data_IF_467998016071
#
_entry.id   IF_467998016071
#
_cell.length_a   1.000
_cell.length_b   1.000
_cell.length_c   1.000
_cell.angle_alpha   90.00
_cell.angle_beta   90.00
_cell.angle_gamma   90.00
#
_symmetry.space_group_name_H-M   'P 1'
#
loop_
_entity.id
_entity.type
_entity.pdbx_description
1 polymer ?
#
# COMPACT_ATOMS: atom_id res chain seq x y z
N UNK A 1 -13.25 5.97 -1.68
CA UNK A 1 -11.98 6.68 -2.85
C UNK A 1 -11.13 7.33 -1.96
N UNK A 2 -9.63 6.90 -2.07
CA UNK A 2 -8.96 7.12 -1.57
C UNK A 2 -8.32 8.70 -1.48
N UNK A 3 -8.84 9.58 -0.64
CA UNK A 3 -8.44 11.51 -0.86
C UNK A 3 -7.84 12.28 -0.06
N UNK A 4 -7.89 11.24 1.24
CA UNK A 4 -7.38 12.00 2.22
C UNK A 4 -6.51 11.28 3.26
N UNK A 5 -5.31 11.76 3.50
CA UNK A 5 -4.56 11.33 4.48
C UNK A 5 -5.44 10.66 5.73
N UNK A 6 -6.12 10.80 5.90
CA UNK A 6 -7.51 9.59 7.62
C UNK A 6 -7.42 8.39 6.21
N UNK A 7 -8.24 8.49 5.05
CA UNK A 7 -8.44 7.37 4.16
C UNK A 7 -7.56 6.17 4.31
N UNK A 8 -6.27 7.17 3.65
CA UNK A 8 -4.81 6.52 3.61
C UNK A 8 -4.72 5.45 4.96
N UNK A 9 -4.64 6.19 6.23
CA UNK A 9 -4.64 5.56 7.43
C UNK A 9 -5.48 4.64 7.44
N UNK A 10 -6.66 4.52 7.10
CA UNK A 10 -7.83 3.32 7.39
C UNK A 10 -7.16 2.56 6.33
N UNK A 11 -6.97 2.73 5.42
CA UNK A 11 -7.11 1.71 4.36
C UNK A 11 -5.42 0.95 4.82
N UNK A 12 -4.71 1.69 5.53
CA UNK A 12 -3.42 0.65 5.40
C UNK A 12 -3.79 -0.04 7.03
N UNK A 13 -4.53 0.45 7.79
CA UNK A 13 -4.89 -0.02 9.11
C UNK A 13 -5.59 -1.04 9.01
N UNK A 14 -6.52 -1.06 8.03
CA UNK A 14 -7.37 -2.30 7.41
C UNK A 14 -6.83 -3.58 6.85
N UNK A 15 -5.78 -3.23 5.91
CA UNK A 15 -4.25 -4.46 6.10
C UNK A 15 -3.62 -4.98 7.13
N UNK A 16 -3.56 -4.25 8.22
CA UNK A 16 -3.32 -4.57 9.38
C UNK A 16 -1.83 -4.29 8.65
N UNK A 17 -1.36 -2.86 8.09
CA UNK A 17 0.19 -2.84 7.75
C UNK A 17 0.46 -1.74 8.56
N UNK A 18 1.80 -1.93 8.97
CA UNK A 18 2.48 -0.31 9.42
C UNK A 18 2.89 0.70 7.89
N UNK A 19 2.81 1.53 8.56
CA UNK A 19 3.75 3.14 7.57
C UNK A 19 4.75 2.25 7.16
N UNK A 20 5.82 1.56 7.32
CA UNK A 20 6.65 1.15 6.62
C UNK A 20 6.37 -0.26 5.84
N UNK A 21 5.69 -1.30 6.02
CA UNK A 21 5.02 -2.23 5.07
C UNK A 21 4.22 -1.31 4.13
N UNK A 22 3.22 -0.31 3.68
CA UNK A 22 2.82 0.48 2.70
C UNK A 22 3.81 1.12 2.02
N UNK A 23 4.55 1.41 2.35
CA UNK A 23 5.43 2.28 1.60
C UNK A 23 6.56 0.74 1.28
N UNK A 24 6.88 0.20 1.10
CA UNK A 24 7.90 -1.24 0.53
C UNK A 24 6.50 -1.68 -0.35
N UNK A 25 5.75 -1.70 -0.22
CA UNK A 25 4.53 -2.20 -0.94
C UNK A 25 4.46 -1.31 -1.93
N UNK A 26 4.56 0.17 -1.97
CA UNK A 26 4.49 0.97 -2.64
C UNK A 26 5.85 1.06 -3.64
N UNK A 27 6.84 1.16 -3.17
CA UNK A 27 8.15 0.85 -3.55
C UNK A 27 8.71 1.99 -3.62
N UNK A 28 8.45 2.65 -2.39
CA UNK A 28 9.37 3.98 -1.92
C UNK A 28 10.79 3.85 -1.25
N UNK A 29 11.86 4.90 -1.51
CA UNK A 29 13.16 4.57 -1.09
C UNK A 29 13.33 3.85 0.28
N UNK A 30 13.58 2.96 0.23
CA UNK A 30 13.95 2.35 1.27
C UNK A 30 14.01 3.31 2.79
N UNK A 31 14.70 3.94 2.65
CA UNK A 31 15.67 4.83 3.65
C UNK A 31 14.41 6.10 4.44
N UNK A 32 13.75 6.09 3.43
CA UNK A 32 12.42 7.34 4.19
C UNK A 32 10.90 7.29 3.65
N UNK A 33 11.00 6.18 3.07
CA UNK A 33 9.35 5.54 2.77
C UNK A 33 8.56 5.41 3.83
N UNK A 34 8.60 5.08 5.05
CA UNK A 34 7.90 5.10 6.21
C UNK A 34 7.58 6.61 6.56
N UNK A 35 8.34 7.17 6.89
CA UNK A 35 8.03 9.06 7.06
C UNK A 35 7.37 9.56 6.14
N UNK A 36 7.46 8.92 4.53
CA UNK A 36 6.47 9.86 3.70
C UNK A 36 5.18 9.29 4.10
N UNK A 37 4.45 8.16 4.31
CA UNK A 37 3.18 7.53 4.28
C UNK A 37 2.68 8.08 5.58
N UNK A 38 3.36 8.49 6.48
CA UNK A 38 3.23 9.13 7.80
C UNK A 38 2.61 10.89 7.55
N UNK A 39 3.94 11.31 6.60
CA UNK A 39 3.77 12.55 6.01
C UNK A 39 2.24 13.16 5.55
N UNK A 40 2.00 12.06 4.29
CA UNK A 40 0.59 11.96 3.45
C UNK A 40 -0.51 12.39 4.62
N UNK A 41 -0.41 10.54 5.28
CA UNK A 41 -1.29 10.36 6.54
C UNK A 41 -1.72 11.98 7.33
N UNK A 42 -0.75 12.27 7.97
CA UNK A 42 -0.72 14.03 8.00
C UNK A 42 -1.02 15.39 7.48
N UNK A 43 -0.86 14.81 6.41
CA UNK A 43 -1.82 16.17 5.24
C UNK A 43 -0.34 16.78 5.27
N UNK A 44 0.55 16.45 5.11
CA UNK A 44 1.78 17.05 5.34
C UNK A 44 2.42 17.47 3.91
N UNK A 45 1.62 16.03 3.82
CA UNK A 45 2.04 15.77 1.83
C UNK A 45 1.04 15.53 1.31
N UNK A 46 0.92 15.96 -0.09
CA UNK A 46 -0.24 15.83 -1.04
C UNK A 46 -0.01 13.99 -1.07
N UNK A 47 -1.54 13.31 -1.08
CA UNK A 47 -2.03 12.30 -1.84
C UNK A 47 -1.51 12.83 -3.08
N UNK A 48 -1.10 11.48 -3.99
CA UNK A 48 -0.67 11.82 -5.60
C UNK A 48 -2.35 10.46 -6.00
N UNK A 49 -2.46 10.93 -7.72
CA UNK A 49 -3.46 10.04 -7.95
C UNK A 49 -2.90 8.07 -8.16
N UNK A 50 -1.75 8.50 -8.96
CA UNK A 50 -0.77 6.64 -8.40
C UNK A 50 -0.83 5.95 -7.75
N UNK A 51 -0.78 7.00 -5.98
CA UNK A 51 -0.87 6.52 -4.85
C UNK A 51 -2.14 5.83 -4.32
N UNK A 52 -3.23 6.64 -4.90
CA UNK A 52 -4.60 6.30 -4.46
C UNK A 52 -5.09 4.97 -5.23
N UNK A 53 -4.64 5.04 -6.58
CA UNK A 53 -4.97 3.74 -7.61
C UNK A 53 -4.04 2.57 -6.61
N UNK A 54 -2.94 2.51 -6.20
CA UNK A 54 -2.13 1.70 -5.58
C UNK A 54 -2.46 1.03 -4.69
N UNK A 55 -3.24 1.91 -3.69
CA UNK A 55 -3.73 1.70 -2.37
C UNK A 55 -5.22 0.96 -2.53
N UNK A 56 -6.29 1.34 -3.22
CA UNK A 56 -7.30 1.00 -3.74
C UNK A 56 -6.91 -0.74 -4.80
N UNK A 57 -5.90 -0.65 -5.20
CA UNK A 57 -5.71 -2.07 -5.38
C UNK A 57 -5.66 -2.96 -4.59
N UNK A 58 -4.95 -2.45 -4.07
CA UNK A 58 -4.30 -3.23 -2.64
C UNK A 58 -5.27 -3.90 -1.66
N UNK A 59 -6.51 -2.94 -1.50
CA UNK A 59 -7.67 -3.00 -0.61
C UNK A 59 -8.16 -4.24 -1.42
N UNK A 60 -8.52 -4.46 -2.34
CA UNK A 60 -9.13 -5.00 -3.38
C UNK A 60 -8.76 -6.96 -3.99
N UNK A 61 -7.55 -6.60 -3.43
CA UNK A 61 -7.04 -7.56 -4.23
C UNK A 61 -6.94 -7.90 -5.49
N UNK A 62 -6.10 -6.80 -5.63
CA UNK A 62 -5.89 -6.79 -8.00
C UNK A 62 -4.66 -7.62 -8.01
N UNK A 63 -4.82 -8.87 -9.30
CA UNK A 63 -3.89 -9.48 -10.04
C UNK A 63 -4.02 -8.92 -11.77
N UNK A 64 -2.87 -8.97 -11.85
CA UNK A 64 -2.61 -8.04 -13.08
C UNK A 64 -3.46 -8.80 -14.26
N UNK A 65 -4.09 -8.26 -15.10
CA UNK A 65 -4.08 -9.51 -16.76
C UNK A 65 -2.55 -10.17 -17.08
N UNK A 66 -3.11 -11.50 -17.46
CA UNK A 66 -2.14 -12.26 -18.14
C UNK A 66 -0.60 -12.27 -16.72
N UNK A 67 -0.77 -12.01 -15.60
CA UNK A 67 -0.04 -12.40 -14.52
C UNK A 67 -0.59 -13.83 -14.00
N UNK A 68 0.55 -14.46 -14.02
CA UNK A 68 0.39 -16.24 -13.15
C UNK A 68 1.19 -15.94 -11.88
N UNK A 69 0.55 -16.39 -11.07
CA UNK A 69 0.74 -16.14 -9.71
C UNK A 69 1.67 -17.77 -9.75
N UNK A 70 2.67 -17.75 -8.90
CA UNK A 70 3.39 -18.86 -8.61
C UNK A 70 2.39 -19.73 -7.84
N UNK A 71 2.58 -21.33 -7.77
CA UNK A 71 1.57 -22.07 -7.22
C UNK A 71 2.24 -22.15 -5.98
N UNK A 72 1.19 -21.84 -4.63
CA UNK A 72 1.47 -21.73 -3.23
C UNK A 72 2.65 -23.08 -3.55
N UNK A 73 3.47 -22.46 -1.87
CA UNK A 73 4.30 -23.68 -1.65
C UNK A 73 3.73 -24.39 -1.06
N UNK A 74 4.06 -25.94 -1.38
CA UNK A 74 4.37 -27.18 -1.37
C UNK A 74 3.83 -26.98 0.52
N UNK A 75 2.67 -27.69 1.23
CA UNK A 75 2.87 -28.02 2.12
C UNK A 75 4.05 -28.87 3.38
N UNK A 76 5.10 -28.33 3.76
CA UNK A 76 5.84 -29.18 4.52
C UNK A 76 5.67 -29.91 5.55
N UNK A 77 4.87 -31.09 4.97
CA UNK A 77 4.47 -31.79 6.25
C UNK A 77 5.98 -32.49 6.94
#
# INVERSE_FOLDING_TARGET
>A
MIETGDHLRQAREAMGWTPADLARALRFAANHGGSRILEMEAGKRPLTGPVTVAVEALLRGFLPDGFDPPPPPADRR
#
